data_IF_150950039261
#
_entry.id   IF_150950039261
#
_cell.length_a   1.000
_cell.length_b   1.000
_cell.length_c   1.000
_cell.angle_alpha   90.00
_cell.angle_beta   90.00
_cell.angle_gamma   90.00
#
_symmetry.space_group_name_H-M   'P 1'
#
loop_
_entity.id
_entity.type
_entity.pdbx_description
1 polymer ?
#
# COMPACT_ATOMS: atom_id res chain seq x y z
N UNK A 1 -29.17 34.69 -1.01
CA UNK A 1 -29.36 33.37 -1.35
C UNK A 1 -27.88 32.77 -1.50
N UNK A 2 -27.12 32.51 -0.76
CA UNK A 2 -25.80 31.86 -0.92
C UNK A 2 -25.85 30.57 -1.59
N UNK A 3 -24.89 30.44 -3.05
CA UNK A 3 -25.21 29.67 -3.20
C UNK A 3 -24.59 27.95 -3.05
N UNK A 4 -25.17 27.05 -2.19
CA UNK A 4 -24.33 25.73 -1.86
C UNK A 4 -23.32 25.45 -2.41
N UNK A 5 -22.39 25.56 -2.04
CA UNK A 5 -20.99 24.54 -2.23
C UNK A 5 -21.17 23.34 -2.23
N UNK A 6 -21.46 22.71 -3.61
CA UNK A 6 -21.36 21.25 -3.72
C UNK A 6 -19.88 20.54 -3.23
N UNK A 7 -19.53 20.38 -2.14
CA UNK A 7 -18.47 19.49 -1.21
C UNK A 7 -18.63 18.13 -2.05
N UNK A 8 -18.02 17.71 -3.49
CA UNK A 8 -17.84 16.47 -3.58
C UNK A 8 -17.21 15.87 -2.92
N UNK A 9 -18.01 14.76 -1.95
CA UNK A 9 -17.27 13.74 -1.14
C UNK A 9 -15.84 13.29 -1.52
N UNK A 10 -14.64 12.86 -0.49
CA UNK A 10 -13.81 12.69 -1.18
C UNK A 10 -13.19 11.45 -1.93
N UNK A 11 -14.47 10.19 -1.27
CA UNK A 11 -15.23 9.16 -1.80
C UNK A 11 -15.05 8.82 -3.12
N UNK A 12 -16.14 9.98 -4.00
CA UNK A 12 -16.43 9.56 -5.52
C UNK A 12 -15.00 10.39 -6.10
N UNK A 13 -13.95 11.32 -5.55
CA UNK A 13 -12.50 11.05 -6.66
C UNK A 13 -11.97 10.29 -6.84
N UNK A 14 -11.95 9.33 -5.45
CA UNK A 14 -11.09 8.36 -5.33
C UNK A 14 -11.55 6.87 -6.23
N UNK A 15 -12.58 6.96 -7.24
CA UNK A 15 -13.15 5.85 -7.81
C UNK A 15 -11.96 5.33 -9.34
N UNK A 16 -11.59 4.10 -8.57
CA UNK A 16 -11.06 3.50 -9.94
C UNK A 16 -11.92 2.86 -10.85
N UNK A 17 -11.72 3.02 -12.43
CA UNK A 17 -11.65 1.95 -13.02
C UNK A 17 -11.58 0.79 -12.68
N UNK A 18 -12.01 -0.07 -13.97
CA UNK A 18 -11.78 -1.57 -13.47
C UNK A 18 -10.46 -1.99 -13.60
N UNK A 19 -10.04 -1.21 -15.34
CA UNK A 19 -8.92 -1.29 -15.55
C UNK A 19 -7.44 -0.54 -14.35
N UNK A 20 -7.46 0.34 -13.80
CA UNK A 20 -7.58 1.03 -12.80
C UNK A 20 -6.89 -0.33 -11.83
N UNK A 21 -7.96 -0.42 -11.38
CA UNK A 21 -8.18 -1.40 -10.27
C UNK A 21 -7.10 -2.44 -10.65
N UNK A 22 -7.08 -3.61 -12.20
CA UNK A 22 -6.09 -4.06 -12.13
C UNK A 22 -4.66 -3.64 -12.49
N UNK A 23 -4.26 -2.47 -12.37
CA UNK A 23 -3.29 -2.06 -13.00
C UNK A 23 -2.66 -2.20 -11.09
N UNK A 24 -3.64 -1.52 -10.34
CA UNK A 24 -3.24 -0.71 -9.33
C UNK A 24 -2.88 -2.51 -8.18
N UNK A 25 -3.84 -3.54 -8.53
CA UNK A 25 -3.63 -4.90 -7.96
C UNK A 25 -1.71 -5.28 -8.37
N UNK A 26 -1.39 -5.37 -9.55
CA UNK A 26 -0.21 -5.80 -9.91
C UNK A 26 0.48 -4.46 -9.48
N UNK A 27 0.24 -3.28 -9.12
CA UNK A 27 1.46 -2.45 -8.75
C UNK A 27 1.53 -3.18 -6.90
N UNK A 28 0.23 -3.54 -6.12
CA UNK A 28 0.39 -4.21 -4.64
C UNK A 28 1.14 -5.15 -4.73
N UNK A 29 0.73 -5.98 -5.55
CA UNK A 29 1.58 -6.93 -5.61
C UNK A 29 3.25 -7.01 -6.10
N UNK A 30 3.99 -5.53 -6.08
CA UNK A 30 5.26 -5.50 -5.97
C UNK A 30 5.56 -5.18 -7.50
N UNK A 31 4.64 -6.06 -8.66
CA UNK A 31 5.54 -6.40 -9.78
C UNK A 31 5.77 -5.00 -10.79
N UNK A 32 6.94 -5.26 -11.55
CA UNK A 32 7.54 -4.14 -12.28
C UNK A 32 6.62 -3.47 -13.10
N UNK A 33 6.97 -2.46 -14.05
CA UNK A 33 6.03 -2.23 -15.08
C UNK A 33 5.73 -2.55 -16.09
N UNK A 34 6.66 -3.28 -16.27
CA UNK A 34 7.11 -4.26 -17.42
C UNK A 34 6.47 -6.30 -17.42
N UNK A 35 6.27 -6.41 -15.96
CA UNK A 35 5.56 -7.52 -15.79
C UNK A 35 4.05 -7.46 -15.51
N UNK A 36 4.03 -6.23 -14.45
CA UNK A 36 2.36 -6.40 -14.77
C UNK A 36 1.68 -5.73 -16.38
N UNK A 37 2.21 -5.46 -16.83
CA UNK A 37 2.02 -5.03 -18.70
C UNK A 37 2.08 -5.95 -19.04
N UNK A 38 3.04 -7.08 -19.13
CA UNK A 38 2.74 -8.06 -19.93
C UNK A 38 1.80 -9.36 -19.37
N UNK A 39 1.34 -8.73 -18.14
CA UNK A 39 0.61 -10.02 -17.33
C UNK A 39 -1.08 -9.51 -17.57
N UNK A 40 -1.01 -8.34 -18.00
CA UNK A 40 -2.26 -7.40 -18.17
C UNK A 40 -2.62 -7.64 -20.25
N UNK A 41 -1.30 -8.24 -20.74
CA UNK A 41 -1.62 -8.08 -22.22
C UNK A 41 -1.73 -6.72 -22.37
N UNK A 42 -0.85 -5.67 -21.85
CA UNK A 42 -0.87 -4.38 -22.42
C UNK A 42 0.39 -3.57 -22.48
N UNK A 43 0.38 -2.86 -23.09
CA UNK A 43 2.01 -1.97 -23.38
C UNK A 43 2.19 -1.47 -21.71
N UNK A 44 4.11 -1.51 -21.47
CA UNK A 44 4.40 -0.77 -20.12
C UNK A 44 4.08 0.50 -20.24
N UNK A 45 3.96 1.21 -21.59
CA UNK A 45 3.84 3.22 -21.48
C UNK A 45 2.39 3.29 -21.15
N UNK A 46 1.38 2.15 -21.62
CA UNK A 46 -0.17 2.20 -21.24
C UNK A 46 -0.04 1.71 -19.97
N UNK A 47 0.56 1.19 -19.21
CA UNK A 47 0.56 0.85 -17.68
C UNK A 47 1.17 1.82 -16.89
N UNK A 48 2.51 2.61 -17.26
CA UNK A 48 2.56 4.17 -16.88
C UNK A 48 1.55 5.15 -16.78
N UNK A 49 0.74 5.22 -17.80
CA UNK A 49 -0.23 6.14 -18.46
C UNK A 49 -1.67 6.55 -17.24
N UNK A 50 -1.84 4.96 -17.13
CA UNK A 50 -3.03 4.50 -15.76
C UNK A 50 -2.24 4.50 -14.45
N UNK A 51 -1.40 4.24 -14.15
CA UNK A 51 -0.50 4.37 -12.81
C UNK A 51 -0.13 5.84 -12.88
N UNK A 52 0.13 6.91 -13.78
CA UNK A 52 -0.05 8.37 -13.60
C UNK A 52 -1.42 8.94 -13.09
N UNK A 53 -2.24 8.27 -13.81
CA UNK A 53 -3.41 8.42 -13.34
C UNK A 53 -4.31 8.35 -12.13
N UNK A 54 -3.78 6.75 -11.23
CA UNK A 54 -4.42 6.69 -10.51
C UNK A 54 -3.29 7.55 -9.40
N UNK A 55 -2.29 7.74 -9.43
CA UNK A 55 -0.94 8.92 -9.13
C UNK A 55 -1.92 9.99 -8.79
N UNK A 56 -2.06 10.62 -9.73
CA UNK A 56 -2.98 11.91 -9.52
C UNK A 56 -4.06 12.01 -8.83
N UNK A 57 -4.98 10.85 -9.32
CA UNK A 57 -6.17 10.42 -8.34
C UNK A 57 -6.00 10.53 -6.83
N UNK A 58 -4.36 9.59 -6.31
CA UNK A 58 -4.06 9.79 -4.79
C UNK A 58 -3.69 10.61 -4.37
N UNK A 59 -3.13 11.47 -5.09
CA UNK A 59 -2.21 12.89 -4.57
C UNK A 59 -0.89 12.21 -4.87
N UNK A 60 -0.28 11.09 -5.33
CA UNK A 60 0.68 10.36 -5.13
C UNK A 60 1.07 9.80 -6.56
N UNK A 61 2.21 11.05 -6.87
CA UNK A 61 2.89 10.84 -8.20
C UNK A 61 4.21 10.36 -8.44
N UNK A 62 5.02 10.22 -7.69
CA UNK A 62 6.32 10.22 -7.40
C UNK A 62 6.51 8.38 -6.83
N UNK A 63 6.35 8.31 -5.62
CA UNK A 63 6.51 7.03 -5.07
C UNK A 63 5.69 5.85 -4.90
N UNK A 64 6.30 4.63 -5.82
CA UNK A 64 5.38 3.49 -5.93
C UNK A 64 4.92 3.16 -4.20
N UNK A 65 6.06 2.50 -3.01
CA UNK A 65 5.11 2.42 -1.84
C UNK A 65 4.33 3.02 -1.19
N UNK A 66 4.35 4.68 -1.67
CA UNK A 66 3.49 5.08 -1.12
C UNK A 66 1.80 5.25 -1.56
N UNK A 67 1.87 5.06 -3.03
CA UNK A 67 0.80 5.24 -3.94
C UNK A 67 0.19 4.26 -3.90
N UNK A 68 0.80 2.58 -3.46
CA UNK A 68 0.06 1.69 -3.11
C UNK A 68 -0.06 1.57 -1.88
N UNK A 69 0.19 2.11 -0.64
CA UNK A 69 -0.43 2.72 0.43
C UNK A 69 -1.28 3.09 0.10
N UNK A 70 -1.45 4.39 -0.49
CA UNK A 70 -2.44 5.30 -0.61
C UNK A 70 -4.00 4.68 -1.22
N UNK A 71 -3.70 3.71 -2.21
CA UNK A 71 -4.48 2.67 -3.02
C UNK A 71 -5.43 1.79 -2.17
N UNK A 72 -4.49 1.38 -1.37
CA UNK A 72 -5.05 0.02 -0.07
C UNK A 72 -6.18 1.06 0.68
N UNK A 73 -5.61 2.38 1.24
CA UNK A 73 -6.43 3.46 2.00
C UNK A 73 -7.09 3.71 1.93
N UNK A 74 -7.62 3.49 0.09
CA UNK A 74 -9.00 3.81 -0.46
C UNK A 74 -9.88 2.82 -0.26
N UNK A 75 -9.54 1.59 0.04
CA UNK A 75 -10.38 0.35 0.14
C UNK A 75 -11.18 -0.20 -1.03
N UNK A 76 -10.74 0.52 -2.46
CA UNK A 76 -11.47 -0.12 -3.20
C UNK A 76 -10.29 -1.31 -4.14
N UNK A 77 -9.34 -1.79 -3.34
CA UNK A 77 -8.26 -2.50 -4.24
C UNK A 77 -7.75 -3.59 -2.94
N UNK A 78 -8.15 -4.76 -2.74
CA UNK A 78 -7.57 -5.79 -2.13
C UNK A 78 -6.07 -5.95 -1.67
N UNK A 79 -5.28 -6.33 -0.79
CA UNK A 79 -3.85 -6.00 -0.61
C UNK A 79 -4.10 -7.43 -1.14
N UNK A 80 -2.35 -7.55 -1.49
CA UNK A 80 -2.05 -8.77 -1.94
C UNK A 80 -2.05 -10.16 -1.62
N UNK A 81 -3.42 -10.92 -1.99
CA UNK A 81 -3.18 -12.26 -1.58
C UNK A 81 -1.88 -13.00 -1.26
N UNK A 82 -1.33 -13.16 -0.07
CA UNK A 82 -0.23 -13.93 -0.01
C UNK A 82 -0.10 -14.34 1.21
N UNK A 83 0.17 -15.50 0.82
CA UNK A 83 -0.14 -16.89 1.95
C UNK A 83 1.74 -16.82 2.68
N UNK A 84 2.02 -15.49 2.95
CA UNK A 84 3.09 -15.45 3.61
C UNK A 84 2.94 -15.26 4.98
N UNK A 85 3.34 -16.08 6.54
CA UNK A 85 3.23 -15.90 7.46
C UNK A 85 3.21 -14.60 7.94
N UNK A 86 2.55 -14.30 9.21
CA UNK A 86 3.00 -12.64 9.70
C UNK A 86 4.31 -12.37 10.52
N UNK A 87 5.12 -11.77 9.90
CA UNK A 87 6.60 -11.79 10.85
C UNK A 87 5.94 -10.49 11.81
N UNK A 88 6.69 -11.66 13.09
CA UNK A 88 7.00 -10.63 14.17
C UNK A 88 7.96 -9.20 13.92
N UNK A 89 7.05 -8.22 13.57
CA UNK A 89 7.86 -6.83 12.97
C UNK A 89 7.68 -5.82 14.87
N UNK A 90 8.89 -5.53 14.91
CA UNK A 90 9.02 -4.92 16.06
C UNK A 90 8.72 -3.83 15.83
N UNK A 91 8.09 -2.77 17.13
CA UNK A 91 8.11 -1.18 16.61
C UNK A 91 8.54 -0.24 15.50
N UNK A 92 9.45 -0.62 16.47
CA UNK A 92 10.79 0.23 14.98
C UNK A 92 10.69 0.07 13.78
N UNK A 93 10.10 -1.42 13.23
CA UNK A 93 10.39 -1.78 11.79
C UNK A 93 8.53 -1.34 11.75
N UNK A 94 7.82 -1.38 12.71
CA UNK A 94 6.47 -0.94 12.19
C UNK A 94 6.34 0.68 12.06
N UNK A 95 7.06 1.67 12.65
CA UNK A 95 7.52 3.06 12.54
C UNK A 95 8.41 3.15 11.18
N UNK A 96 9.16 2.56 10.64
CA UNK A 96 10.35 2.61 9.91
C UNK A 96 9.10 1.77 8.53
N UNK A 97 8.02 1.33 8.52
CA UNK A 97 7.61 0.67 7.44
C UNK A 97 6.08 1.51 7.00
N UNK A 98 5.70 2.39 8.37
CA UNK A 98 4.72 3.69 8.25
C UNK A 98 5.61 4.92 7.69
N UNK A 99 6.56 4.98 7.88
CA UNK A 99 7.59 6.10 7.48
C UNK A 99 7.70 6.33 5.81
N UNK A 100 8.21 4.48 5.93
CA UNK A 100 8.35 4.39 4.32
C UNK A 100 7.05 4.10 3.09
N UNK A 101 5.64 4.02 4.05
CA UNK A 101 4.59 4.07 3.40
C UNK A 101 4.04 6.12 3.34
N UNK A 102 4.28 6.55 4.31
CA UNK A 102 4.08 7.68 4.34
C UNK A 102 4.95 8.89 2.91
N UNK A 103 6.44 8.35 3.72
CA UNK A 103 7.32 9.00 2.78
C UNK A 103 7.45 9.03 1.73
N UNK A 104 7.73 9.55 0.46
CA UNK A 104 7.84 9.12 -1.00
C UNK A 104 9.67 9.26 -1.37
N UNK A 105 10.44 9.68 0.03
CA UNK A 105 11.92 10.02 -0.22
C UNK A 105 12.74 9.19 0.92
N UNK A 106 13.75 8.40 0.68
CA UNK A 106 14.82 8.04 1.77
C UNK A 106 15.03 9.40 2.44
N UNK A 107 14.90 10.36 2.84
CA UNK A 107 15.30 11.31 3.77
C UNK A 107 14.07 11.68 3.77
N UNK A 108 12.68 11.73 4.25
CA UNK A 108 11.79 11.99 4.55
C UNK A 108 11.55 11.09 5.17
N UNK A 109 11.95 9.64 5.04
CA UNK A 109 11.64 7.96 6.38
C UNK A 109 12.68 8.53 6.91
N UNK A 110 13.69 8.27 6.76
CA UNK A 110 15.03 9.09 7.55
C UNK A 110 14.90 10.06 8.65
N UNK A 111 13.84 11.15 8.25
CA UNK A 111 13.60 12.26 9.25
C UNK A 111 12.51 12.06 10.14
N UNK A 112 11.73 11.22 9.37
CA UNK A 112 10.56 10.48 10.59
C UNK A 112 10.91 9.40 11.34
N UNK A 113 11.78 8.52 11.07
CA UNK A 113 12.36 7.52 12.50
C UNK A 113 13.58 8.43 13.01
N UNK A 114 14.32 9.17 12.54
CA UNK A 114 15.46 9.87 13.65
C UNK A 114 16.22 9.19 13.50
N UNK A 115 16.47 8.46 11.84
CA UNK A 115 17.69 7.48 11.42
C UNK A 115 18.61 7.89 10.42
N UNK A 116 19.75 7.53 10.30
CA UNK A 116 20.45 8.24 8.81
C UNK A 116 20.08 7.20 7.82
N UNK A 117 19.43 7.91 6.58
CA UNK A 117 19.38 7.14 5.44
C UNK A 117 20.08 5.69 5.01
N UNK A 118 21.46 5.66 5.11
CA UNK A 118 21.54 4.23 4.95
C UNK A 118 21.51 3.36 6.35
N UNK A 119 20.88 3.87 7.13
CA UNK A 119 20.11 2.84 8.02
C UNK A 119 18.98 2.63 7.89
N UNK A 120 18.32 3.72 7.07
CA UNK A 120 16.93 3.39 6.67
C UNK A 120 17.19 2.41 5.58
N UNK A 121 17.61 2.38 4.69
CA UNK A 121 18.03 1.23 3.28
C UNK A 121 18.00 0.43 4.14
N UNK A 122 19.18 -0.09 4.72
CA UNK A 122 19.49 -1.50 5.69
C UNK A 122 18.63 -2.00 6.45
N UNK A 123 17.76 -1.36 6.98
CA UNK A 123 16.64 -1.95 7.56
C UNK A 123 15.34 -2.33 6.73
N UNK A 124 15.67 -1.75 5.64
CA UNK A 124 14.24 -1.51 4.80
C UNK A 124 14.28 -2.92 3.90
N UNK A 125 16.03 -3.14 3.62
CA UNK A 125 16.07 -4.00 3.01
C UNK A 125 16.18 -5.71 3.99
N UNK A 126 16.74 -5.60 4.71
CA UNK A 126 16.56 -6.50 5.75
C UNK A 126 15.34 -6.93 6.09
N UNK A 127 14.33 -6.22 6.55
CA UNK A 127 13.02 -6.12 6.71
C UNK A 127 12.21 -7.58 5.14
N UNK A 128 12.71 -6.50 3.84
CA UNK A 128 12.05 -7.04 2.71
C UNK A 128 12.76 -8.60 2.65
N UNK A 129 13.58 -8.94 2.93
CA UNK A 129 14.62 -10.23 3.36
C UNK A 129 13.93 -11.14 4.20
N UNK A 130 13.47 -10.53 5.54
CA UNK A 130 13.59 -11.08 6.02
C UNK A 130 11.71 -11.73 5.94
N UNK A 131 11.01 -11.06 5.33
CA UNK A 131 9.58 -10.93 5.04
C UNK A 131 8.99 -11.85 3.88
N UNK A 132 10.54 -12.25 3.18
CA UNK A 132 10.30 -12.53 1.90
C UNK A 132 9.81 -11.94 0.86
N UNK A 133 9.59 -10.63 1.14
CA UNK A 133 9.10 -9.66 -0.22
C UNK A 133 10.01 -9.61 -0.88
N UNK A 134 9.44 -9.49 -2.41
CA UNK A 134 10.36 -9.20 -3.43
C UNK A 134 10.66 -7.40 -3.21
N UNK A 135 10.06 -6.23 -2.37
CA UNK A 135 10.55 -5.45 -2.74
C UNK A 135 9.43 -4.33 -2.32
N UNK A 136 9.92 -3.28 -1.21
CA UNK A 136 9.31 -2.57 -0.76
C UNK A 136 7.76 -1.88 -1.10
N UNK A 137 7.15 -2.21 -1.86
CA UNK A 137 5.80 -1.93 -2.80
C UNK A 137 5.25 -3.23 -2.16
N UNK A 138 5.52 -4.33 -2.37
CA UNK A 138 5.15 -5.88 -1.92
C UNK A 138 5.19 -5.92 -0.39
N UNK A 139 6.13 -5.06 0.43
CA UNK A 139 6.32 -5.24 1.66
C UNK A 139 4.93 -4.17 2.14
N UNK A 140 4.97 -3.08 1.86
CA UNK A 140 3.96 -2.07 2.25
C UNK A 140 2.44 -2.95 2.06
N UNK A 141 2.32 -3.55 0.76
CA UNK A 141 1.22 -4.49 0.03
C UNK A 141 0.90 -5.74 2.09
N UNK A 142 1.80 -6.24 2.04
CA UNK A 142 1.93 -7.17 2.66
C UNK A 142 1.52 -6.72 4.31
N UNK A 143 2.28 -5.52 4.96
CA UNK A 143 2.07 -4.83 6.27
C UNK A 143 0.70 -4.25 6.01
N UNK A 144 -0.43 -3.69 4.75
CA UNK A 144 -1.47 -3.69 4.43
C UNK A 144 -2.51 -5.45 5.25
N UNK A 145 -2.35 -6.42 4.17
CA UNK A 145 -2.67 -7.60 4.48
C UNK A 145 -2.29 -7.98 5.89
N UNK A 146 -1.33 -8.27 6.57
CA UNK A 146 -1.23 -8.47 8.22
C UNK A 146 -2.06 -7.41 9.05
N UNK A 147 -2.16 -6.42 8.88
CA UNK A 147 -3.10 -5.41 9.53
C UNK A 147 -1.75 -4.64 10.15
N UNK A 148 -0.72 -4.60 9.72
CA UNK A 148 0.13 -3.31 10.57
C UNK A 148 0.19 -1.82 10.14
N UNK A 149 -0.28 -1.50 8.68
CA UNK A 149 -0.32 -0.57 8.33
C UNK A 149 -2.20 -0.01 7.64
N UNK A 150 -2.90 -0.77 8.16
CA UNK A 150 -3.94 -0.32 7.69
C UNK A 150 -5.02 0.53 8.76
N UNK A 151 -6.27 1.27 8.48
CA UNK A 151 -7.13 2.08 9.41
C UNK A 151 -7.26 1.23 10.75
N UNK A 152 -6.75 1.30 11.54
CA UNK A 152 -6.68 0.60 12.86
C UNK A 152 -7.40 -0.99 12.67
N UNK A 153 -7.52 -1.92 12.48
CA UNK A 153 -8.12 -3.16 13.05
C UNK A 153 -7.98 -3.26 14.60
N UNK A 154 -9.01 -2.32 15.39
CA UNK A 154 -9.29 -2.81 16.75
C UNK A 154 -9.04 -4.46 16.52
N UNK A 155 -8.55 -5.14 16.83
CA UNK A 155 -8.94 -6.74 17.08
C UNK A 155 -10.19 -6.98 17.58
N UNK A 156 -10.41 -7.91 16.80
CA UNK A 156 -11.78 -8.69 17.46
C UNK A 156 -13.17 -8.09 16.88
N UNK A 157 -13.68 -8.10 15.63
CA UNK A 157 -15.47 -8.67 15.75
C UNK A 157 -15.24 -9.27 15.19
N UNK A 158 -15.69 -11.32 15.48
CA UNK A 158 -15.78 -12.04 14.77
C UNK A 158 -14.60 -13.33 14.80
N UNK A 159 -14.54 -13.97 16.23
CA UNK A 159 -14.63 -15.10 16.36
C UNK A 159 -14.94 -15.33 17.86
N UNK A 160 -15.50 -16.50 18.47
CA UNK A 160 -16.20 -16.81 19.97
C UNK A 160 -18.24 -16.61 20.30
N UNK A 161 -18.43 -16.39 19.77
CA UNK A 161 -19.87 -17.11 19.75
C UNK A 161 -21.01 -17.75 18.74
N UNK A 162 -20.18 -18.92 18.40
CA UNK A 162 -21.57 -19.50 17.99
C UNK A 162 -20.43 -21.36 17.77
N UNK A 163 -20.38 -21.80 19.30
CA UNK A 163 -21.32 -22.86 18.87
C UNK A 163 -20.66 -23.57 20.66
N UNK A 164 -21.79 -24.38 21.14
CA UNK A 164 -22.14 -25.60 22.23
C UNK A 164 -21.21 -25.09 23.78
N UNK A 165 -22.62 -25.14 24.58
CA UNK A 165 -23.21 -25.55 25.98
C UNK A 165 -24.56 -25.20 26.24
N UNK A 166 -25.24 -25.90 27.02
CA UNK A 166 -25.76 -26.89 26.93
C UNK A 166 -27.34 -26.45 26.70
#
# INVERSE_FOLDING_TARGET
MTITSTSIPADQRLRFTPTEIRVAERLVAGQSNAEAAAALGMQPETFKSHLSKIGEKVQVPSSRPARAHAILMSGQVPPPATSANRPPLTEDDRLLLTAAAEHSTTEGIAQAVSASPKTVRRKLAALVTSTGADNLTHLVGLSHYWGYLGPGQSLAATDENRAEHD
#
